data_IF_742742975744
#
_entry.id   IF_742742975744
#
_cell.length_a   1.000
_cell.length_b   1.000
_cell.length_c   1.000
_cell.angle_alpha   90.00
_cell.angle_beta   90.00
_cell.angle_gamma   90.00
#
_symmetry.space_group_name_H-M   'P 1'
#
loop_
_entity.id
_entity.type
_entity.pdbx_description
1 polymer ?
#
# COMPACT_ATOMS: atom_id res chain seq x y z
N UNK A 1 6.75 17.15 -58.89
CA UNK A 1 7.20 17.20 -57.63
C UNK A 1 6.58 18.28 -56.73
N UNK A 2 5.94 17.72 -56.23
CA UNK A 2 5.04 19.28 -54.80
C UNK A 2 6.66 19.42 -53.95
N UNK A 3 6.98 20.65 -54.49
CA UNK A 3 8.18 21.17 -53.45
C UNK A 3 7.77 21.47 -51.89
N UNK A 4 7.79 20.65 -51.01
CA UNK A 4 6.59 21.06 -49.58
C UNK A 4 7.78 22.71 -49.31
N UNK A 5 7.22 23.54 -48.96
CA UNK A 5 7.82 24.90 -48.37
C UNK A 5 8.46 24.72 -46.90
N UNK A 6 9.90 25.07 -46.85
CA UNK A 6 10.20 24.73 -45.02
C UNK A 6 9.53 25.05 -44.03
N UNK A 7 8.93 26.34 -44.50
CA UNK A 7 7.85 26.98 -43.66
C UNK A 7 6.42 26.04 -43.44
N UNK A 8 5.98 25.26 -44.46
CA UNK A 8 5.25 24.67 -44.34
C UNK A 8 5.49 23.22 -43.10
N UNK A 9 6.45 22.64 -43.23
CA UNK A 9 7.34 21.40 -42.70
C UNK A 9 7.26 21.85 -41.16
N UNK A 10 7.79 23.40 -40.83
CA UNK A 10 8.01 23.82 -39.17
C UNK A 10 6.61 24.05 -38.71
N UNK A 11 5.33 24.29 -39.63
CA UNK A 11 4.49 24.54 -38.88
C UNK A 11 3.73 22.94 -38.85
N UNK A 12 3.44 21.88 -39.92
CA UNK A 12 3.79 20.65 -39.40
C UNK A 12 4.07 20.09 -38.21
N UNK A 13 5.20 20.44 -38.03
CA UNK A 13 5.68 19.35 -36.73
C UNK A 13 5.30 20.41 -35.69
N UNK A 14 5.09 21.93 -35.62
CA UNK A 14 4.61 22.47 -34.38
C UNK A 14 3.13 21.84 -34.24
N UNK A 15 2.46 21.47 -35.26
CA UNK A 15 1.27 21.23 -35.02
C UNK A 15 0.98 19.59 -34.14
N UNK A 16 2.24 19.10 -34.90
CA UNK A 16 1.69 17.30 -34.59
C UNK A 16 2.35 17.07 -33.62
N UNK A 17 3.29 17.66 -32.62
CA UNK A 17 3.68 17.54 -31.43
C UNK A 17 2.54 18.13 -30.04
N UNK A 18 1.61 18.95 -30.21
CA UNK A 18 0.38 19.38 -29.42
C UNK A 18 -0.38 17.87 -29.41
N UNK A 19 -0.51 17.45 -30.70
CA UNK A 19 -1.94 16.73 -30.70
C UNK A 19 -1.12 15.15 -30.41
N UNK A 20 -0.08 15.37 -30.63
CA UNK A 20 0.51 13.68 -30.11
C UNK A 20 0.25 13.61 -28.62
N UNK A 21 0.90 14.82 -28.39
CA UNK A 21 0.89 15.14 -26.57
C UNK A 21 -0.61 14.81 -26.13
N UNK A 22 -1.31 15.81 -26.75
CA UNK A 22 -3.32 15.43 -26.16
C UNK A 22 -3.53 13.83 -26.29
N UNK A 23 -3.12 13.45 -27.66
CA UNK A 23 -3.35 11.68 -28.02
C UNK A 23 -3.29 11.21 -26.94
N UNK A 24 -1.89 11.38 -27.05
CA UNK A 24 -0.86 10.30 -25.32
C UNK A 24 -2.00 10.22 -24.32
N UNK A 25 -2.01 11.48 -24.10
CA UNK A 25 -3.16 12.20 -22.57
C UNK A 25 -3.93 11.32 -22.62
N UNK A 26 -4.99 11.62 -23.60
CA UNK A 26 -6.60 11.53 -23.22
C UNK A 26 -6.06 9.88 -23.53
N UNK A 27 -5.67 8.97 -24.38
CA UNK A 27 -5.60 7.53 -24.15
C UNK A 27 -4.82 6.94 -22.79
N UNK A 28 -4.08 7.78 -22.40
CA UNK A 28 -3.43 7.14 -21.16
C UNK A 28 -4.79 7.42 -19.79
N UNK A 29 -4.78 6.18 -19.14
CA UNK A 29 -5.76 6.12 -18.10
C UNK A 29 -5.05 7.53 -17.00
N UNK A 30 -6.06 7.82 -16.31
CA UNK A 30 -6.64 8.82 -14.89
C UNK A 30 -6.33 8.30 -13.98
N UNK A 31 -5.21 8.30 -13.76
CA UNK A 31 -4.61 7.59 -12.50
C UNK A 31 -5.14 8.70 -11.24
N UNK A 32 -5.93 8.07 -9.95
CA UNK A 32 -6.09 9.15 -9.10
C UNK A 32 -4.83 9.53 -8.21
N UNK A 33 -3.63 8.93 -8.14
CA UNK A 33 -2.99 9.58 -7.28
C UNK A 33 -1.27 8.82 -8.08
N UNK A 34 0.12 9.25 -7.58
CA UNK A 34 1.54 8.65 -7.99
C UNK A 34 1.38 7.51 -6.78
N UNK A 35 1.92 6.39 -7.47
CA UNK A 35 2.72 5.15 -6.49
C UNK A 35 3.77 5.61 -6.11
N UNK A 36 3.92 5.65 -4.60
CA UNK A 36 5.40 6.19 -3.98
C UNK A 36 5.80 4.86 -3.61
N UNK A 37 7.27 4.44 -3.56
CA UNK A 37 8.20 4.03 -2.81
C UNK A 37 7.48 2.92 -1.71
N UNK A 38 7.21 4.19 -1.01
CA UNK A 38 7.03 4.17 0.75
C UNK A 38 5.61 3.05 0.60
N UNK A 39 4.98 2.90 -0.75
CA UNK A 39 3.60 1.70 -0.70
C UNK A 39 3.40 0.86 -1.52
N UNK A 40 4.17 1.27 -2.90
CA UNK A 40 4.15 0.60 -3.97
C UNK A 40 4.01 -1.13 -3.60
N UNK A 41 4.70 -1.63 -2.46
CA UNK A 41 4.42 -3.03 -1.96
C UNK A 41 3.84 -3.20 -0.43
N UNK A 42 2.99 -4.06 0.03
CA UNK A 42 2.45 -4.47 1.14
C UNK A 42 3.58 -4.53 1.96
N UNK A 43 3.35 -4.27 3.66
CA UNK A 43 4.40 -4.60 4.44
C UNK A 43 4.89 -5.57 4.54
N UNK A 44 5.95 -6.03 4.36
CA UNK A 44 6.77 -7.48 4.67
C UNK A 44 6.71 -8.02 6.24
N UNK A 45 6.39 -9.00 5.91
CA UNK A 45 6.02 -10.15 7.62
C UNK A 45 6.61 -10.86 7.32
N UNK A 46 8.01 -11.16 7.04
CA UNK A 46 8.93 -12.41 6.48
C UNK A 46 9.59 -12.25 7.99
N UNK A 47 10.19 -11.27 8.34
CA UNK A 47 11.03 -11.18 9.28
C UNK A 47 10.22 -11.00 10.54
N UNK A 48 8.78 -11.52 10.74
CA UNK A 48 8.16 -10.80 11.95
C UNK A 48 8.37 -12.21 12.88
N UNK A 49 8.68 -12.27 14.10
CA UNK A 49 9.36 -13.19 15.07
C UNK A 49 7.96 -14.30 15.63
N UNK A 50 8.26 -15.23 15.50
CA UNK A 50 7.44 -16.51 15.64
C UNK A 50 6.04 -16.57 16.66
N UNK A 51 6.94 -15.80 18.11
CA UNK A 51 5.98 -15.25 19.30
C UNK A 51 4.97 -14.57 18.63
N UNK A 52 5.26 -13.39 17.41
CA UNK A 52 3.83 -12.90 17.32
C UNK A 52 2.70 -13.55 16.50
N UNK A 53 2.78 -14.88 16.16
CA UNK A 53 1.82 -15.54 15.46
C UNK A 53 1.66 -15.06 13.97
N UNK A 54 -0.44 -14.66 14.12
CA UNK A 54 -0.98 -14.59 13.21
C UNK A 54 -0.75 -13.22 12.61
N UNK A 55 0.08 -12.37 12.95
CA UNK A 55 -0.47 -10.93 13.34
C UNK A 55 -1.31 -10.32 13.19
N UNK A 56 -2.51 -10.71 13.99
CA UNK A 56 -4.08 -10.73 14.08
C UNK A 56 -4.24 -9.48 15.07
N UNK A 57 -5.00 -8.47 15.36
CA UNK A 57 -4.83 -7.53 16.33
C UNK A 57 -5.35 -8.15 17.71
N UNK A 58 -6.12 -9.33 17.51
CA UNK A 58 -6.82 -10.08 18.51
C UNK A 58 -5.79 -10.69 19.85
N UNK A 59 -4.01 -11.05 18.65
CA UNK A 59 -2.92 -11.85 19.25
C UNK A 59 -2.60 -10.72 20.15
N UNK A 60 -2.16 -9.66 19.54
CA UNK A 60 -2.06 -8.25 20.34
C UNK A 60 -2.42 -7.89 21.36
N UNK A 61 -4.07 -8.08 21.56
CA UNK A 61 -4.94 -7.98 21.93
C UNK A 61 -5.14 -8.71 23.26
N UNK A 62 -4.67 -9.72 23.45
CA UNK A 62 -4.37 -10.91 24.57
C UNK A 62 -3.67 -10.38 25.65
N UNK A 63 -2.57 -9.06 25.29
CA UNK A 63 -1.51 -8.35 26.44
C UNK A 63 -2.07 -7.03 26.24
N UNK A 64 -2.03 -6.40 25.28
CA UNK A 64 -2.42 -4.97 24.49
C UNK A 64 -4.04 -4.66 25.20
N UNK A 65 -4.49 -4.84 26.08
CA UNK A 65 -6.12 -5.24 25.82
C UNK A 65 -6.96 -3.51 25.22
N UNK A 66 -5.98 -2.27 26.52
CA UNK A 66 -6.79 -1.08 25.94
C UNK A 66 -6.54 -0.66 24.65
N UNK A 67 -5.47 -1.18 24.21
CA UNK A 67 -5.18 -0.56 22.64
C UNK A 67 -6.37 -1.09 21.43
N UNK A 68 -6.27 -2.42 21.89
CA UNK A 68 -7.05 -3.32 21.18
C UNK A 68 -8.32 -3.08 21.28
N UNK A 69 -8.97 -2.60 22.49
CA UNK A 69 -10.01 -1.93 22.64
C UNK A 69 -10.69 -1.18 21.93
N UNK A 70 -9.88 0.14 22.05
CA UNK A 70 -9.40 1.15 21.12
C UNK A 70 -9.84 0.74 19.63
N UNK A 71 -8.31 0.25 18.76
CA UNK A 71 -8.23 0.24 17.97
C UNK A 71 -9.76 -0.52 17.09
N UNK A 72 -10.43 -1.55 17.76
CA UNK A 72 -11.61 -2.09 17.32
C UNK A 72 -12.60 -0.85 16.83
N UNK A 73 -12.92 0.24 17.82
CA UNK A 73 -14.00 1.10 16.71
C UNK A 73 -13.76 1.86 16.21
N UNK A 74 -11.92 1.67 15.89
CA UNK A 74 -11.38 2.88 14.57
C UNK A 74 -12.02 2.42 12.84
N UNK A 75 -11.65 3.17 11.69
CA UNK A 75 -12.04 2.88 10.80
C UNK A 75 -10.70 1.94 9.90
N UNK A 76 -9.14 2.12 10.81
CA UNK A 76 -8.29 0.78 10.48
C UNK A 76 -8.69 -0.42 10.45
N UNK A 77 -9.42 -0.84 11.85
CA UNK A 77 -10.30 -1.71 11.99
C UNK A 77 -10.74 -2.39 10.68
N UNK A 78 -11.64 -1.43 9.90
CA UNK A 78 -12.70 -1.70 9.12
C UNK A 78 -12.26 -1.75 7.50
N UNK A 79 -11.25 -1.33 7.65
CA UNK A 79 -10.49 -0.43 6.09
C UNK A 79 -10.85 -1.15 5.04
N UNK A 80 -10.56 -2.76 5.32
CA UNK A 80 -11.16 -3.93 3.92
C UNK A 80 -12.70 -4.44 4.20
N UNK A 81 -13.42 -4.65 5.31
CA UNK A 81 -14.64 -4.13 5.34
C UNK A 81 -15.86 -3.52 4.88
N UNK A 82 -15.24 -2.28 5.02
CA UNK A 82 -16.21 -0.61 4.88
C UNK A 82 -16.94 -1.26 3.61
N UNK A 83 -18.63 -0.79 3.53
CA UNK A 83 -19.35 -0.57 2.64
C UNK A 83 -18.60 0.20 0.93
N UNK A 84 -18.22 1.42 1.58
CA UNK A 84 -17.97 2.15 1.04
C UNK A 84 -16.70 1.52 -0.47
N UNK A 85 -15.63 1.88 0.93
CA UNK A 85 -14.12 1.61 -0.12
C UNK A 85 -14.74 0.27 -0.71
N UNK A 86 -15.17 -1.10 -0.28
CA UNK A 86 -15.66 -2.08 -1.28
C UNK A 86 -16.44 -1.84 -2.48
N UNK A 87 -17.15 -0.78 -2.13
CA UNK A 87 -17.90 -0.55 -3.91
C UNK A 87 -16.95 0.34 -4.63
N UNK A 88 -15.86 1.38 -3.99
CA UNK A 88 -15.30 2.01 -5.00
C UNK A 88 -13.86 1.34 -5.22
N UNK A 89 -13.52 0.32 -4.59
CA UNK A 89 -12.38 -0.84 -5.03
C UNK A 89 -12.99 -1.54 -6.26
N UNK A 90 -14.27 -1.88 -6.34
CA UNK A 90 -14.81 -2.66 -7.05
C UNK A 90 -14.71 -1.74 -8.87
N UNK A 91 -15.49 -0.70 -8.66
CA UNK A 91 -15.51 0.40 -9.80
C UNK A 91 -14.66 1.00 -10.06
N UNK A 92 -13.46 0.64 -9.83
CA UNK A 92 -11.95 0.92 -9.38
C UNK A 92 -11.31 -0.08 -10.45
N UNK A 93 -11.91 -1.25 -10.53
CA UNK A 93 -11.35 -2.24 -11.39
C UNK A 93 -10.59 -3.29 -10.53
N UNK A 94 -10.85 -3.44 -8.98
CA UNK A 94 -10.01 -3.95 -8.12
C UNK A 94 -8.59 -3.97 -8.09
N UNK A 95 -8.22 -2.66 -8.00
CA UNK A 95 -6.85 -2.26 -8.02
C UNK A 95 -5.94 -2.78 -7.03
N UNK A 96 -5.12 -3.46 -7.55
CA UNK A 96 -3.89 -3.89 -6.29
C UNK A 96 -3.44 -2.85 -5.41
N UNK A 97 -3.25 -1.55 -5.33
CA UNK A 97 -2.68 -0.68 -4.94
C UNK A 97 -3.50 -0.05 -3.61
N UNK A 98 -4.91 0.00 -3.72
CA UNK A 98 -5.42 -0.29 -2.56
C UNK A 98 -5.01 -1.04 -1.37
N UNK A 99 -5.37 -2.30 -2.00
CA UNK A 99 -4.54 -3.07 -0.43
C UNK A 99 -3.72 -2.67 0.18
N UNK A 100 -2.60 -1.92 -0.40
CA UNK A 100 -1.83 -1.77 0.09
C UNK A 100 -2.06 -0.57 1.45
N UNK A 101 -2.91 0.05 1.12
CA UNK A 101 -3.48 0.98 2.51
C UNK A 101 -4.68 0.08 3.22
N UNK A 102 -5.73 -0.58 2.69
CA UNK A 102 -6.38 -1.39 2.77
C UNK A 102 -6.26 -2.52 3.76
N UNK A 103 -5.75 -3.41 3.30
CA UNK A 103 -4.88 -4.74 3.80
C UNK A 103 -3.53 -5.04 4.23
N UNK A 104 -2.85 -3.70 4.56
CA UNK A 104 -1.27 -3.26 4.37
C UNK A 104 -0.62 -4.48 4.60
N UNK A 105 -0.89 -5.65 5.21
CA UNK A 105 0.21 -6.75 5.37
C UNK A 105 0.49 -7.80 3.93
N UNK A 106 1.86 -8.41 3.58
CA UNK A 106 1.59 -9.46 2.80
C UNK A 106 0.61 -10.67 2.91
N UNK A 107 0.82 -10.58 4.37
CA UNK A 107 -0.05 -12.17 4.57
C UNK A 107 -2.01 -11.69 4.41
N UNK A 108 -2.09 -10.55 3.97
CA UNK A 108 -3.59 -10.28 4.33
C UNK A 108 -3.87 -10.16 2.61
N UNK A 109 -2.89 -10.03 1.72
CA UNK A 109 -3.45 -10.12 0.27
C UNK A 109 -3.17 -11.86 -0.44
N UNK A 110 -3.95 -12.13 -1.35
CA UNK A 110 -3.75 -13.46 -2.12
C UNK A 110 -2.70 -13.76 -2.94
N UNK A 111 -2.74 -12.09 -3.69
CA UNK A 111 -1.57 -11.94 -4.54
C UNK A 111 0.16 -11.31 -3.81
N UNK A 112 1.18 -11.77 -3.96
CA UNK A 112 2.23 -10.74 -3.96
C UNK A 112 3.11 -9.65 -5.28
N UNK A 113 3.59 -8.55 -4.85
CA UNK A 113 3.34 -8.11 -6.21
C UNK A 113 5.21 -7.92 -5.52
N UNK A 114 5.73 -8.99 -7.42
CA UNK A 114 6.62 -9.39 -7.61
C UNK A 114 7.55 -8.31 -8.92
N UNK A 115 6.93 -7.41 -9.01
CA UNK A 115 7.61 -6.62 -10.79
C UNK A 115 6.49 -5.72 -10.64
N UNK A 116 6.49 -5.09 -11.94
CA UNK A 116 5.90 -3.94 -12.28
C UNK A 116 6.13 -4.36 -13.79
N UNK A 117 5.12 -3.76 -14.66
CA UNK A 117 4.92 -4.28 -16.44
C UNK A 117 6.36 -2.71 -16.61
N UNK A 118 7.00 -2.68 -17.23
CA UNK A 118 7.66 -1.49 -18.09
C UNK A 118 8.16 -0.59 -16.45
N UNK A 119 8.24 -0.65 -15.35
CA UNK A 119 8.10 -0.22 -14.67
C UNK A 119 6.75 0.62 -14.06
N UNK A 120 5.80 0.43 -14.58
CA UNK A 120 4.01 0.78 -14.22
C UNK A 120 3.91 0.12 -13.04
N UNK A 121 3.58 1.32 -11.95
CA UNK A 121 3.67 1.14 -10.59
C UNK A 121 1.92 0.38 -10.51
N UNK A 122 0.91 0.56 -11.44
CA UNK A 122 -0.69 0.75 -11.96
C UNK A 122 -0.60 -0.87 -12.35
N UNK A 123 0.63 -1.41 -12.99
CA UNK A 123 0.50 -2.67 -13.40
C UNK A 123 1.68 -3.60 -13.15
N UNK A 124 1.10 -4.16 -11.91
CA UNK A 124 1.70 -4.63 -10.98
C UNK A 124 2.00 -6.27 -11.56
N UNK A 125 3.09 -7.13 -11.36
CA UNK A 125 3.41 -8.82 -12.00
C UNK A 125 2.75 -9.00 -10.74
N UNK A 126 1.78 -9.99 -10.27
CA UNK A 126 1.08 -10.49 -9.28
C UNK A 126 1.49 -12.60 -9.50
N UNK A 127 1.93 -12.90 -8.50
CA UNK A 127 2.24 -14.30 -8.13
C UNK A 127 0.95 -14.70 -6.88
N UNK A 128 0.68 -15.61 -6.73
CA UNK A 128 -0.50 -16.64 -5.94
C UNK A 128 0.88 -16.72 -4.62
N UNK A 129 -0.27 -15.81 -3.00
CA UNK A 129 0.63 -15.84 -1.90
C UNK A 129 -0.04 -16.86 -1.24
N UNK A 130 1.03 -18.01 -0.95
CA UNK A 130 0.72 -19.64 -0.35
C UNK A 130 0.74 -18.97 1.19
N UNK A 131 1.11 -17.75 1.61
CA UNK A 131 0.70 -17.38 3.00
C UNK A 131 -0.47 -16.32 3.25
N UNK A 132 -1.33 -16.12 2.32
CA UNK A 132 -2.34 -16.01 2.77
C UNK A 132 -3.45 -16.12 3.71
N UNK A 133 -3.42 -15.32 4.54
CA UNK A 133 -4.57 -15.44 5.60
C UNK A 133 -5.95 -14.65 5.68
N UNK A 134 -7.11 -15.32 5.15
CA UNK A 134 -8.13 -14.56 4.99
C UNK A 134 -8.77 -13.57 6.26
N UNK A 135 -8.40 -14.93 7.29
CA UNK A 135 -9.06 -13.98 8.87
C UNK A 135 -8.57 -13.09 8.89
N UNK A 136 -6.93 -12.82 8.72
CA UNK A 136 -6.36 -11.79 8.90
C UNK A 136 -6.18 -10.35 7.67
N UNK A 137 -6.80 -10.45 6.61
CA UNK A 137 -7.44 -9.67 5.66
C UNK A 137 -8.48 -9.12 6.26
N UNK A 138 -9.66 -9.97 6.77
CA UNK A 138 -10.85 -9.01 7.38
C UNK A 138 -10.97 -8.28 8.66
N UNK A 139 -9.63 -8.24 9.21
CA UNK A 139 -9.20 -6.84 10.10
C UNK A 139 -8.81 -5.54 9.67
N UNK A 140 -8.52 -5.57 8.48
CA UNK A 140 -8.13 -4.06 8.33
C UNK A 140 -6.72 -3.75 8.22
N UNK A 141 -6.31 -2.50 8.70
CA UNK A 141 -5.13 -2.31 9.13
C UNK A 141 -4.99 -2.85 10.69
N UNK A 142 -4.22 -4.01 10.71
CA UNK A 142 -4.10 -4.51 12.15
C UNK A 142 -2.49 -3.69 13.46
N UNK A 143 -2.45 -4.53 14.38
CA UNK A 143 -1.37 -3.37 15.05
C UNK A 143 -0.21 -3.41 14.30
N UNK A 144 0.18 -4.64 13.70
CA UNK A 144 1.39 -5.24 12.80
C UNK A 144 1.68 -4.40 11.61
N UNK A 145 0.78 -3.71 10.75
CA UNK A 145 0.90 -2.57 10.14
C UNK A 145 1.88 -1.14 10.06
N UNK A 146 1.18 -0.93 11.58
CA UNK A 146 2.08 0.36 12.01
C UNK A 146 3.12 0.26 12.37
N UNK A 147 3.22 -0.76 13.61
CA UNK A 147 4.40 -1.24 14.20
C UNK A 147 5.46 -2.24 14.29
N UNK A 148 4.71 -3.24 12.82
CA UNK A 148 6.18 -4.07 12.80
C UNK A 148 6.97 -3.62 11.60
N UNK A 149 8.55 -3.75 12.10
CA UNK A 149 9.59 -3.30 10.86
C UNK A 149 10.70 -4.01 11.45
N UNK A 150 11.50 -4.41 9.91
CA UNK A 150 12.32 -5.53 10.18
C UNK A 150 12.69 -6.23 11.81
N UNK A 151 11.24 -7.00 11.74
CA UNK A 151 11.33 -7.86 13.06
C UNK A 151 11.54 -7.55 13.87
N UNK A 152 10.75 -6.40 14.10
CA UNK A 152 10.30 -5.71 15.92
C UNK A 152 9.69 -4.95 15.61
N UNK A 153 8.77 -5.02 17.02
CA UNK A 153 7.09 -3.87 17.21
C UNK A 153 8.16 -2.44 17.30
N UNK A 154 7.67 -1.43 17.18
CA UNK A 154 8.18 -0.18 16.87
C UNK A 154 7.18 0.01 17.99
N UNK A 155 7.38 1.11 18.73
CA UNK A 155 6.74 1.88 20.20
C UNK A 155 7.35 3.29 20.64
N UNK A 156 6.93 3.68 21.56
CA UNK A 156 7.62 4.84 22.10
C UNK A 156 8.77 4.44 23.02
N UNK A 157 8.73 3.55 23.68
CA UNK A 157 9.71 2.30 24.40
C UNK A 157 10.72 1.60 23.48
N UNK A 158 12.03 1.37 23.92
CA UNK A 158 13.49 0.40 23.48
C UNK A 158 13.51 -0.38 24.49
N UNK A 159 14.20 -1.68 24.12
CA UNK A 159 14.33 -2.66 24.71
C UNK A 159 15.27 -2.38 25.88
N UNK A 160 15.91 -1.16 26.52
CA UNK A 160 16.53 -1.08 27.60
C UNK A 160 15.57 -0.33 28.54
N UNK A 161 14.09 -0.18 27.96
CA UNK A 161 13.20 1.00 28.57
C UNK A 161 11.79 0.08 29.33
N UNK A 162 11.60 -1.04 28.38
CA UNK A 162 10.68 -1.87 28.53
C UNK A 162 11.30 -3.49 28.09
N UNK A 163 10.41 -4.69 29.21
CA UNK A 163 10.83 -6.24 28.87
C UNK A 163 9.31 -6.76 28.04
N UNK A 164 9.49 -7.02 27.01
CA UNK A 164 8.74 -7.66 25.96
C UNK A 164 8.63 -9.09 25.37
N UNK A 165 8.04 -9.91 25.65
CA UNK A 165 8.23 -10.97 25.45
C UNK A 165 8.34 -11.43 23.54
N UNK A 166 8.35 -10.36 22.70
CA UNK A 166 8.99 -10.10 21.67
C UNK A 166 9.90 -8.52 21.49
N UNK A 167 11.19 -8.92 20.46
CA UNK A 167 11.83 -7.77 20.15
C UNK A 167 11.25 -6.51 19.98
N UNK A 168 11.23 -5.55 20.61
CA UNK A 168 11.00 -4.11 20.05
C UNK A 168 11.88 -2.85 20.20
N UNK A 169 11.82 -1.80 19.61
CA UNK A 169 12.70 -0.32 19.25
C UNK A 169 11.91 0.74 19.46
N UNK A 170 12.45 1.58 19.33
CA UNK A 170 11.54 3.11 19.84
C UNK A 170 11.33 3.53 18.22
N UNK A 171 10.39 3.81 17.83
CA UNK A 171 10.18 4.45 16.56
C UNK A 171 11.50 6.20 16.60
N UNK A 172 11.99 6.74 15.60
CA UNK A 172 12.63 7.21 14.95
C UNK A 172 11.81 8.85 15.09
N UNK A 173 10.82 8.66 13.94
CA UNK A 173 9.61 9.42 13.84
C UNK A 173 8.52 8.58 14.09
N UNK A 174 7.40 8.88 14.82
CA UNK A 174 6.14 8.60 14.34
C UNK A 174 5.13 8.50 13.58
N UNK A 175 5.32 9.54 12.62
CA UNK A 175 4.80 10.08 11.25
C UNK A 175 5.21 9.28 10.41
N UNK A 176 6.01 8.39 9.89
CA UNK A 176 6.50 7.65 8.98
C UNK A 176 5.78 6.65 8.75
N UNK A 177 4.88 6.21 9.51
CA UNK A 177 4.07 4.72 9.58
C UNK A 177 2.56 5.56 9.24
N UNK A 178 2.39 6.67 9.21
CA UNK A 178 1.05 7.50 8.91
C UNK A 178 1.46 7.53 7.42
N UNK A 179 2.26 8.05 7.18
CA UNK A 179 2.54 8.70 5.62
C UNK A 179 2.88 7.46 4.91
N UNK A 180 2.93 6.19 4.92
CA UNK A 180 2.56 5.10 4.30
C UNK A 180 1.46 5.09 3.49
N UNK A 181 0.83 5.67 4.09
CA UNK A 181 -0.92 5.27 3.29
C UNK A 181 -1.57 6.41 3.13
N UNK A 182 -1.41 7.94 3.52
CA UNK A 182 -1.73 8.96 4.18
C UNK A 182 -0.87 10.16 3.53
N UNK A 183 -0.83 10.15 2.22
CA UNK A 183 0.37 10.74 1.23
C UNK A 183 -0.09 10.94 -0.11
N UNK A 184 -1.66 10.31 -0.51
CA UNK A 184 -2.21 10.44 -1.40
C UNK A 184 -2.98 11.93 -1.69
N UNK A 185 -2.92 12.59 -2.60
CA UNK A 185 -3.03 13.98 -1.95
C UNK A 185 -4.41 13.99 -2.82
#
# INVERSE_FOLDING_TARGET
MMRIRPRTLVIGAVLAVPVAFFAWRMLRPLQIFVIGKHFERPVSTTAAPAVLGTLGARRCGACHQADYREWKTTMHARAWTDPYFRADWRHEGREQICRNCHTPLDRQQPRLVVGFHGGDKWDPILKPNPHFDPALQHQGVTCAACHLRDGKILGPYGPTQIRAPHPVAKFSDPNELCVRCHVVP
#
